data_IF_909403992576
#
_entry.id   IF_909403992576
#
_cell.length_a   1.000
_cell.length_b   1.000
_cell.length_c   1.000
_cell.angle_alpha   90.00
_cell.angle_beta   90.00
_cell.angle_gamma   90.00
#
_symmetry.space_group_name_H-M   'P 1'
#
loop_
_entity.id
_entity.type
_entity.pdbx_description
1 polymer ?
#
# COMPACT_ATOMS: atom_id res chain seq x y z
N UNK A 1 -23.42 45.15 9.11
CA UNK A 1 -24.59 44.75 8.46
C UNK A 1 -23.86 43.14 7.89
N UNK A 2 -25.00 42.04 8.58
CA UNK A 2 -24.38 40.46 8.18
C UNK A 2 -25.23 40.48 6.97
N UNK A 3 -25.11 40.98 5.86
CA UNK A 3 -26.12 40.32 4.58
C UNK A 3 -25.05 39.35 4.16
N UNK A 4 -26.15 38.30 4.21
CA UNK A 4 -26.20 37.41 2.92
C UNK A 4 -25.18 35.62 3.65
N UNK A 5 -25.37 35.33 4.81
CA UNK A 5 -25.13 34.12 5.26
C UNK A 5 -26.61 33.16 4.25
N UNK A 6 -26.58 32.44 3.78
CA UNK A 6 -27.03 31.37 3.25
C UNK A 6 -27.78 30.29 3.67
N UNK A 7 -28.63 30.25 5.20
CA UNK A 7 -29.05 29.43 5.84
C UNK A 7 -29.40 27.89 5.28
N UNK A 8 -29.62 28.17 4.13
CA UNK A 8 -29.14 26.15 3.62
C UNK A 8 -28.07 25.36 3.58
N UNK A 9 -27.11 26.15 3.35
CA UNK A 9 -25.95 25.84 3.34
C UNK A 9 -24.86 25.47 4.80
N UNK A 10 -26.06 25.92 5.47
CA UNK A 10 -24.98 25.46 7.10
C UNK A 10 -25.13 24.16 7.02
N UNK A 11 -24.00 23.51 7.22
CA UNK A 11 -23.81 22.07 8.05
C UNK A 11 -23.95 22.25 9.08
N UNK A 12 -25.62 21.59 9.71
CA UNK A 12 -26.19 21.36 10.98
C UNK A 12 -25.55 20.22 11.66
N UNK A 13 -25.05 19.22 10.48
CA UNK A 13 -24.73 17.92 10.79
C UNK A 13 -23.23 18.42 11.67
N UNK A 14 -22.54 18.54 11.40
CA UNK A 14 -21.26 19.01 11.81
C UNK A 14 -21.13 19.13 13.20
N UNK A 15 -22.08 20.08 13.89
CA UNK A 15 -22.45 20.16 14.96
C UNK A 15 -23.25 19.25 15.90
N UNK A 16 -23.53 18.04 15.17
CA UNK A 16 -23.81 16.62 16.16
C UNK A 16 -23.20 16.04 16.98
N UNK A 17 -23.51 16.09 18.18
CA UNK A 17 -21.84 14.78 18.94
C UNK A 17 -21.68 13.55 18.47
N UNK A 18 -23.24 13.28 18.13
CA UNK A 18 -23.46 12.08 17.98
C UNK A 18 -22.48 11.14 16.54
N UNK A 19 -22.50 12.77 15.84
CA UNK A 19 -21.69 12.70 14.40
C UNK A 19 -20.52 12.33 14.57
N UNK A 20 -19.26 13.13 15.55
CA UNK A 20 -18.47 13.04 16.12
C UNK A 20 -17.72 11.84 16.45
N UNK A 21 -17.15 10.83 15.89
CA UNK A 21 -16.67 9.77 15.45
C UNK A 21 -15.50 10.10 15.77
N UNK A 22 -14.64 9.82 17.07
CA UNK A 22 -12.97 10.16 17.23
C UNK A 22 -12.72 8.86 16.31
N UNK A 23 -11.17 10.12 15.32
CA UNK A 23 -10.58 9.11 14.55
C UNK A 23 -9.86 8.17 14.88
N UNK A 24 -9.47 8.22 16.38
CA UNK A 24 -8.39 6.98 17.15
C UNK A 24 -9.33 5.80 17.02
N UNK A 25 -10.68 5.95 17.07
CA UNK A 25 -11.39 4.95 17.41
C UNK A 25 -11.42 4.03 15.83
N UNK A 26 -11.43 4.71 14.70
CA UNK A 26 -11.20 4.21 13.51
C UNK A 26 -10.29 3.27 12.84
N UNK A 27 -9.34 3.75 13.48
CA UNK A 27 -7.64 2.98 13.19
C UNK A 27 -7.30 2.76 14.61
N UNK A 28 -6.67 1.42 14.42
CA UNK A 28 -5.95 0.96 15.74
C UNK A 28 -4.76 0.94 16.08
N UNK A 29 -4.71 1.60 17.22
CA UNK A 29 -3.24 2.19 17.93
C UNK A 29 -1.85 1.30 17.46
N UNK A 30 -1.35 1.81 16.75
CA UNK A 30 -0.04 1.41 15.99
C UNK A 30 1.55 2.56 17.11
N UNK A 31 2.60 1.16 17.45
CA UNK A 31 3.74 2.28 17.83
C UNK A 31 4.61 2.67 16.68
N UNK A 32 4.72 4.17 17.02
CA UNK A 32 5.17 4.96 15.92
C UNK A 32 6.59 4.39 15.23
N UNK A 33 6.11 4.60 14.17
CA UNK A 33 7.86 4.07 13.34
C UNK A 33 8.30 5.47 12.78
N UNK A 34 9.92 5.77 13.20
CA UNK A 34 10.49 6.37 12.42
C UNK A 34 11.30 5.95 11.07
N UNK A 35 11.28 7.39 10.49
CA UNK A 35 11.35 7.46 8.81
C UNK A 35 12.66 7.27 8.63
N UNK A 36 13.41 6.79 9.42
CA UNK A 36 15.41 6.37 9.54
C UNK A 36 15.03 4.73 9.73
N UNK A 37 14.06 4.37 9.99
CA UNK A 37 13.70 2.68 9.88
C UNK A 37 13.35 2.68 8.72
N UNK A 38 12.62 2.76 8.41
CA UNK A 38 11.52 2.46 6.63
C UNK A 38 13.09 3.27 5.67
N UNK A 39 13.78 3.91 6.26
CA UNK A 39 15.17 4.54 5.17
C UNK A 39 15.99 2.91 5.16
N UNK A 40 16.29 2.58 6.24
CA UNK A 40 16.71 1.64 6.21
C UNK A 40 16.82 0.00 5.74
N UNK A 41 15.42 0.13 6.18
CA UNK A 41 14.39 -1.25 5.48
C UNK A 41 14.59 -0.82 3.75
N UNK A 42 14.09 0.23 2.99
CA UNK A 42 14.28 0.49 1.47
C UNK A 42 16.06 0.49 1.24
N UNK A 43 16.82 0.94 1.57
CA UNK A 43 17.93 0.56 1.02
C UNK A 43 18.95 -1.15 1.38
N UNK A 44 17.88 -1.92 2.27
CA UNK A 44 18.02 -3.69 2.81
C UNK A 44 17.52 -3.87 1.30
N UNK A 45 16.37 -3.46 0.99
CA UNK A 45 15.45 -4.34 -0.02
C UNK A 45 15.72 -3.49 -1.25
N UNK A 46 16.85 -2.41 -1.74
CA UNK A 46 17.43 -2.51 -2.88
C UNK A 46 18.85 -2.97 -2.88
N UNK A 47 19.51 -3.34 -1.91
CA UNK A 47 20.67 -4.73 -1.59
C UNK A 47 20.00 -5.69 -1.97
N UNK A 48 18.85 -6.44 -1.79
CA UNK A 48 18.20 -7.95 -1.98
C UNK A 48 18.08 -7.61 -3.61
N UNK A 49 17.26 -6.29 -4.01
CA UNK A 49 17.25 -6.19 -5.59
C UNK A 49 18.73 -6.80 -6.45
N UNK A 50 19.51 -5.99 -5.76
CA UNK A 50 20.68 -5.84 -6.90
C UNK A 50 21.23 -7.32 -7.05
N UNK A 51 21.34 -8.33 -5.61
CA UNK A 51 21.53 -9.44 -5.55
C UNK A 51 20.93 -10.50 -6.60
N UNK A 52 19.93 -10.18 -6.99
CA UNK A 52 18.89 -10.99 -7.87
C UNK A 52 17.41 -11.58 -6.36
N UNK A 53 17.75 -11.39 -5.84
CA UNK A 53 16.77 -11.70 -4.70
C UNK A 53 15.50 -11.06 -4.17
N UNK A 54 14.66 -10.67 -5.42
CA UNK A 54 13.36 -9.88 -5.57
C UNK A 54 12.30 -10.19 -4.93
N UNK A 55 12.00 -11.79 -5.11
CA UNK A 55 10.79 -12.24 -4.02
C UNK A 55 11.38 -12.31 -2.67
N UNK A 56 12.52 -12.33 -1.80
CA UNK A 56 13.33 -12.23 -0.86
C UNK A 56 12.90 -10.93 -0.26
N UNK A 57 13.29 -9.45 -0.95
CA UNK A 57 12.94 -7.99 -1.24
C UNK A 57 11.16 -7.81 -0.79
N UNK A 58 10.43 -8.65 -1.67
CA UNK A 58 9.05 -8.19 -1.73
C UNK A 58 8.49 -8.91 -0.39
N UNK A 59 8.93 -10.12 -0.02
CA UNK A 59 8.56 -10.42 1.29
C UNK A 59 8.42 -9.58 2.51
N UNK A 60 9.86 -9.16 2.51
CA UNK A 60 10.44 -8.97 3.71
C UNK A 60 9.40 -7.02 4.10
N UNK A 61 9.44 -6.41 2.49
CA UNK A 61 8.74 -5.33 2.28
C UNK A 61 7.46 -5.25 3.12
N UNK A 62 6.84 -6.61 2.77
CA UNK A 62 5.20 -6.63 3.20
C UNK A 62 5.45 -7.19 4.64
N UNK A 63 6.34 -8.03 4.89
CA UNK A 63 6.33 -8.53 6.87
C UNK A 63 6.47 -7.03 7.76
N UNK A 64 7.24 -6.05 7.06
CA UNK A 64 7.57 -5.06 7.58
C UNK A 64 6.47 -3.74 7.03
N UNK A 65 5.23 -3.52 6.98
CA UNK A 65 4.57 -2.78 6.69
C UNK A 65 4.43 -1.48 8.01
N UNK A 66 5.30 -0.06 7.52
CA UNK A 66 4.85 0.59 8.58
C UNK A 66 3.82 1.47 8.99
N UNK A 67 3.09 0.75 9.52
CA UNK A 67 1.61 1.14 9.95
C UNK A 67 1.28 2.64 10.50
N UNK A 68 2.14 2.67 11.39
CA UNK A 68 2.65 3.88 12.44
C UNK A 68 3.65 4.55 11.80
N UNK A 69 3.94 4.94 10.51
CA UNK A 69 4.64 5.96 10.26
C UNK A 69 3.87 7.19 9.94
N UNK A 70 4.65 8.36 9.28
CA UNK A 70 4.32 9.44 9.24
C UNK A 70 3.94 9.16 7.14
N UNK A 71 3.02 10.26 6.80
CA UNK A 71 2.41 10.06 5.82
C UNK A 71 3.84 10.08 4.40
N UNK A 72 4.75 11.23 5.10
CA UNK A 72 5.76 10.82 4.02
C UNK A 72 6.62 9.19 3.92
N UNK A 73 6.87 8.53 5.79
CA UNK A 73 7.61 7.53 5.53
C UNK A 73 6.72 6.29 4.95
N UNK A 74 4.99 6.23 4.63
CA UNK A 74 4.26 5.39 4.46
C UNK A 74 4.98 5.65 2.74
N UNK A 75 4.94 6.72 2.23
CA UNK A 75 5.03 7.01 0.69
C UNK A 75 6.13 6.44 0.32
N UNK A 76 7.09 6.64 1.16
CA UNK A 76 8.61 6.32 0.69
C UNK A 76 8.87 4.71 0.75
N UNK A 77 7.58 3.64 1.84
CA UNK A 77 7.68 2.48 1.81
C UNK A 77 6.99 1.83 0.81
N UNK A 78 5.88 2.76 0.41
CA UNK A 78 5.30 2.67 -1.27
C UNK A 78 5.96 2.49 -2.16
N UNK A 79 6.79 3.27 -2.05
CA UNK A 79 7.92 3.43 -3.37
C UNK A 79 8.78 2.30 -3.45
N UNK A 80 9.55 2.34 -2.67
CA UNK A 80 10.32 1.04 -2.41
C UNK A 80 9.90 -0.20 -2.77
N UNK A 81 8.26 -0.61 -2.52
CA UNK A 81 7.44 -1.68 -2.75
C UNK A 81 7.34 -1.35 -4.42
N UNK A 82 6.59 -0.81 -5.28
CA UNK A 82 6.31 -0.61 -6.29
C UNK A 82 7.74 -0.88 -7.18
N UNK A 83 8.81 -0.40 -6.44
CA UNK A 83 10.51 -0.72 -7.05
C UNK A 83 10.87 -2.03 -7.03
N UNK A 84 10.21 -2.98 -6.02
CA UNK A 84 10.66 -4.20 -6.12
C UNK A 84 9.06 -4.93 -7.06
N UNK A 85 8.00 -4.42 -7.28
CA UNK A 85 7.46 -4.91 -8.01
C UNK A 85 7.98 -4.99 -9.40
N UNK A 86 8.46 -3.75 -10.09
CA UNK A 86 8.29 -3.31 -11.24
C UNK A 86 9.97 -3.93 -11.81
N UNK A 87 11.06 -4.63 -10.74
CA UNK A 87 12.30 -5.42 -10.80
C UNK A 87 11.89 -6.67 -10.84
N UNK A 88 10.66 -7.27 -10.79
CA UNK A 88 10.40 -9.09 -11.14
C UNK A 88 9.64 -8.71 -12.28
N UNK A 89 10.53 -9.91 -13.20
CA UNK A 89 9.57 -10.42 -14.61
C UNK A 89 8.32 -10.57 -14.44
N UNK A 90 7.59 -10.58 -15.43
CA UNK A 90 6.47 -11.34 -15.40
C UNK A 90 6.00 -12.55 -15.51
N UNK A 91 7.19 -13.51 -16.02
CA UNK A 91 7.06 -14.65 -16.27
C UNK A 91 7.44 -15.45 -14.71
N UNK A 92 7.70 -14.28 -13.98
CA UNK A 92 8.49 -14.58 -11.96
C UNK A 92 7.06 -14.88 -10.91
N UNK A 93 6.13 -13.68 -11.73
CA UNK A 93 5.43 -13.18 -10.59
C UNK A 93 4.08 -14.09 -10.20
N UNK A 94 3.83 -15.16 -10.79
CA UNK A 94 2.91 -16.15 -10.17
C UNK A 94 3.72 -16.58 -9.52
N UNK A 95 5.16 -17.50 -9.81
CA UNK A 95 5.66 -18.24 -8.79
C UNK A 95 6.21 -17.28 -7.57
N UNK A 96 6.44 -16.23 -7.79
CA UNK A 96 7.00 -15.25 -6.36
C UNK A 96 5.74 -15.29 -5.27
N UNK A 97 4.69 -14.65 -6.00
CA UNK A 97 3.56 -14.67 -5.34
C UNK A 97 3.16 -16.74 -4.86
N UNK A 98 3.08 -17.69 -4.99
CA UNK A 98 2.71 -18.53 -4.43
C UNK A 98 3.54 -18.79 -3.49
N UNK A 99 4.93 -18.48 -3.54
CA UNK A 99 6.31 -18.67 -2.56
C UNK A 99 5.77 -17.71 -1.36
N UNK A 100 5.48 -16.59 -1.27
CA UNK A 100 4.96 -15.63 -0.51
C UNK A 100 3.81 -16.39 0.02
N UNK A 101 2.84 -16.62 -0.74
CA UNK A 101 1.71 -17.61 0.13
C UNK A 101 1.57 -18.67 1.04
N UNK A 102 2.62 -19.38 0.34
CA UNK A 102 2.97 -20.94 1.33
C UNK A 102 4.08 -20.45 2.10
N UNK A 103 4.81 -19.68 2.37
CA UNK A 103 6.35 -19.40 3.25
C UNK A 103 5.58 -19.31 4.76
N UNK A 104 4.80 -18.54 4.97
CA UNK A 104 4.01 -18.72 6.16
C UNK A 104 2.84 -19.11 6.41
N UNK A 105 1.84 -19.22 7.92
CA UNK A 105 0.98 -19.43 7.83
C UNK A 105 -0.25 -18.20 7.39
N UNK A 106 0.95 -16.32 7.98
CA UNK A 106 0.25 -15.53 7.65
C UNK A 106 0.48 -15.36 5.90
N UNK A 107 0.49 -15.82 5.16
CA UNK A 107 0.85 -15.63 3.67
C UNK A 107 -0.13 -15.00 2.96
N UNK A 108 -1.58 -15.41 3.37
CA UNK A 108 -2.87 -14.91 2.76
C UNK A 108 -2.34 -13.51 3.51
N UNK A 109 -2.38 -12.93 4.67
CA UNK A 109 -2.78 -11.51 5.07
C UNK A 109 -0.95 -10.80 4.51
N UNK A 110 -0.12 -11.65 3.65
CA UNK A 110 0.76 -10.70 2.98
C UNK A 110 1.07 -10.22 1.75
N UNK A 111 -0.20 -11.25 1.23
CA UNK A 111 -0.93 -10.99 -0.10
C UNK A 111 -2.33 -9.93 0.14
N UNK A 112 -2.80 -9.92 1.28
CA UNK A 112 -3.58 -8.95 1.51
C UNK A 112 -2.63 -6.91 1.73
N UNK A 113 -1.71 -7.57 2.03
CA UNK A 113 -1.01 -5.98 2.45
C UNK A 113 -0.19 -5.85 1.19
N UNK A 114 -0.18 -6.91 0.43
CA UNK A 114 0.25 -6.40 -1.06
C UNK A 114 -0.86 -5.84 -1.84
N UNK A 115 -1.59 -6.30 -1.92
CA UNK A 115 -3.03 -5.27 -2.71
C UNK A 115 -3.30 -4.03 -1.95
N UNK A 116 -3.29 -4.00 -1.03
CA UNK A 116 -3.05 -2.35 -0.23
C UNK A 116 -1.39 -1.37 -1.11
N UNK A 117 -0.87 -1.81 -1.15
CA UNK A 117 0.00 -1.18 -2.00
C UNK A 117 -0.28 -1.05 -3.53
N UNK A 118 -1.10 -2.27 -3.82
CA UNK A 118 -1.75 -2.33 -5.13
C UNK A 118 -2.60 -1.11 -5.34
N UNK A 119 -3.98 -0.92 -4.39
CA UNK A 119 -4.55 0.26 -4.68
C UNK A 119 -3.90 1.48 -4.25
N UNK A 120 -2.87 1.57 -3.25
CA UNK A 120 -2.19 2.47 -2.93
C UNK A 120 -0.91 3.37 -4.11
N UNK A 121 -0.18 2.72 -4.91
CA UNK A 121 0.23 2.80 -5.99
C UNK A 121 -0.32 3.13 -7.07
N UNK A 122 -1.55 2.40 -7.48
CA UNK A 122 -2.63 2.97 -8.19
C UNK A 122 -3.17 4.54 -8.30
N UNK A 123 -3.46 5.01 -6.60
CA UNK A 123 -3.88 6.06 -6.77
C UNK A 123 -3.03 7.35 -6.41
N UNK A 124 -1.88 7.14 -6.70
CA UNK A 124 -0.75 7.89 -6.96
C UNK A 124 -0.68 8.58 -8.38
N UNK A 125 -1.20 9.75 -8.23
CA UNK A 125 -1.63 11.30 -9.30
C UNK A 125 -0.02 11.15 -10.24
N UNK A 126 1.05 10.99 -9.74
CA UNK A 126 2.37 10.78 -9.97
C UNK A 126 3.04 9.46 -9.81
N UNK A 127 2.80 8.58 -10.60
CA UNK A 127 3.27 7.49 -10.92
C UNK A 127 5.22 7.53 -11.39
N UNK A 128 5.70 7.56 -10.79
CA UNK A 128 7.53 7.87 -11.28
C UNK A 128 8.02 7.46 -12.69
N UNK A 129 8.01 8.13 -13.52
CA UNK A 129 8.53 8.50 -14.96
C UNK A 129 9.94 7.72 -14.45
N UNK A 130 10.29 6.51 -14.53
CA UNK A 130 11.47 5.59 -14.17
C UNK A 130 11.29 4.56 -15.63
N UNK A 131 11.71 5.58 -16.93
CA UNK A 131 11.92 5.02 -17.98
C UNK A 131 10.53 6.14 -19.46
N UNK A 132 11.68 5.71 -20.27
CA UNK A 132 10.99 6.66 -21.85
C UNK A 132 9.87 6.03 -21.80
N UNK A 133 8.73 6.11 -21.07
CA UNK A 133 7.56 5.01 -21.78
C UNK A 133 6.44 5.65 -20.44
N UNK A 134 5.62 6.64 -21.04
CA UNK A 134 4.29 7.37 -20.02
C UNK A 134 3.60 6.89 -18.59
N UNK A 135 2.69 7.41 -18.03
CA UNK A 135 2.58 6.55 -17.13
C UNK A 135 1.64 5.81 -17.30
N UNK A 136 1.24 4.88 -18.27
CA UNK A 136 1.02 3.46 -18.89
C UNK A 136 2.11 3.02 -18.30
N UNK A 137 3.07 2.37 -18.20
CA UNK A 137 4.18 1.63 -17.70
C UNK A 137 4.21 1.45 -16.78
N UNK A 138 3.91 2.28 -15.16
CA UNK A 138 3.36 1.66 -14.09
C UNK A 138 2.48 1.13 -13.73
N UNK A 139 1.34 1.79 -14.10
CA UNK A 139 -0.23 1.54 -14.07
C UNK A 139 -0.17 -0.61 -14.67
N UNK A 140 0.28 -0.45 -16.12
CA UNK A 140 0.66 -1.78 -16.44
C UNK A 140 0.91 -2.84 -15.62
N UNK A 141 2.16 -2.72 -15.04
CA UNK A 141 2.57 -3.51 -13.99
C UNK A 141 1.83 -3.71 -12.68
N UNK A 142 0.72 -2.76 -12.19
CA UNK A 142 0.41 -2.68 -10.86
C UNK A 142 -0.72 -3.84 -11.26
N UNK A 143 -1.93 -3.18 -12.36
CA UNK A 143 -2.65 -4.24 -12.69
C UNK A 143 -2.28 -5.32 -13.04
N UNK A 144 -1.24 -5.72 -13.65
CA UNK A 144 -0.99 -7.38 -14.00
C UNK A 144 -0.59 -8.07 -12.53
N UNK A 145 0.30 -7.45 -11.30
CA UNK A 145 0.16 -7.53 -10.12
C UNK A 145 -0.88 -7.93 -9.65
N UNK A 146 -2.24 -7.34 -9.36
CA UNK A 146 -3.47 -7.17 -9.01
C UNK A 146 -4.08 -8.59 -9.69
N UNK A 147 -3.78 -8.73 -11.10
CA UNK A 147 -4.57 -10.07 -11.51
C UNK A 147 -4.07 -11.07 -10.90
N UNK A 148 -2.37 -11.48 -10.64
CA UNK A 148 -2.39 -12.53 -10.12
C UNK A 148 -1.84 -12.89 -8.16
N UNK A 149 -2.36 -11.35 -7.99
CA UNK A 149 -2.54 -11.70 -6.72
C UNK A 149 -4.40 -12.25 -6.39
N UNK A 150 -4.98 -12.09 -7.37
CA UNK A 150 -6.69 -12.48 -7.20
C UNK A 150 -6.41 -13.66 -7.61
N UNK A 151 -5.50 -13.82 -8.65
CA UNK A 151 -5.60 -15.47 -8.90
C UNK A 151 -5.17 -16.12 -7.98
N UNK A 152 -4.09 -15.93 -7.11
CA UNK A 152 -4.04 -16.62 -5.98
C UNK A 152 -4.46 -17.10 -4.86
N UNK A 153 -4.84 -15.55 -4.14
CA UNK A 153 -5.55 -15.25 -2.94
C UNK A 153 -7.20 -14.99 -3.15
N UNK A 154 -7.69 -15.14 -4.24
CA UNK A 154 -9.06 -15.14 -4.45
C UNK A 154 -9.58 -13.30 -4.16
N UNK A 155 -10.48 -13.31 -4.73
CA UNK A 155 -11.41 -11.67 -4.43
C UNK A 155 -11.67 -11.27 -2.80
N UNK A 156 -11.55 -12.42 -2.05
CA UNK A 156 -11.66 -12.18 -1.06
C UNK A 156 -10.45 -10.83 -0.51
N UNK A 157 -9.56 -11.04 -1.28
CA UNK A 157 -8.31 -10.25 -0.51
C UNK A 157 -8.49 -8.56 -1.05
N UNK A 158 -9.65 -8.27 -2.57
CA UNK A 158 -10.01 -6.85 -2.26
C UNK A 158 -10.78 -6.47 -0.97
N UNK A 159 -11.68 -7.59 -0.74
CA UNK A 159 -13.13 -7.45 0.00
C UNK A 159 -11.93 -7.18 1.76
N UNK A 160 -11.33 -7.71 1.99
CA UNK A 160 -10.57 -7.34 3.31
C UNK A 160 -9.64 -6.41 3.19
N UNK A 161 -8.77 -5.39 2.26
CA UNK A 161 -8.21 -4.20 1.72
C UNK A 161 -9.33 -3.23 1.85
N UNK A 162 -10.40 -3.34 1.38
CA UNK A 162 -11.63 -2.31 1.71
C UNK A 162 -12.17 -2.02 2.41
N UNK A 163 -12.13 -3.18 3.70
CA UNK A 163 -12.57 -3.17 5.08
C UNK A 163 -11.27 -2.93 6.06
N UNK A 164 -10.32 -2.95 5.69
CA UNK A 164 -9.01 -2.75 6.52
C UNK A 164 -8.94 -1.38 6.61
N UNK A 165 -8.80 -0.87 8.52
CA UNK A 165 -8.63 0.17 8.31
C UNK A 165 -7.17 0.26 8.86
N UNK A 166 -5.96 -0.62 8.67
CA UNK A 166 -4.37 -0.02 9.05
C UNK A 166 -4.24 0.34 7.30
N UNK A 167 -3.97 1.70 7.25
CA UNK A 167 -3.46 2.58 5.90
C UNK A 167 -1.52 1.95 5.66
N UNK A 168 -1.82 1.88 4.80
CA UNK A 168 -0.13 2.03 4.25
C UNK A 168 0.31 3.13 3.59
#
# INVERSE_FOLDING_TARGET
>A
MAANQNWRLIDVDALDEDLKYPAELLSPPFDPVPTSAIQQLSQQCRGLIQRGENSEALRIALENAPYGADEAGKELHCTTVVEILGSIKQSEMSATLNTIYSSSEAGSELLDTLMKYLYKGMARKDAPQSGSGGASSGMSVLLSWHEKVVEIAGLGSIVRVMTDRRTV
#
